data_IF_516833252002
#
_entry.id   IF_516833252002
#
_cell.length_a   1.000
_cell.length_b   1.000
_cell.length_c   1.000
_cell.angle_alpha   90.00
_cell.angle_beta   90.00
_cell.angle_gamma   90.00
#
_symmetry.space_group_name_H-M   'P 1'
#
loop_
_entity.id
_entity.type
_entity.pdbx_description
1 polymer ?
#
# COMPACT_ATOMS: atom_id res chain seq x y z
N UNK A 1 -8.63 6.02 9.56
CA UNK A 1 -7.15 6.01 9.70
C UNK A 1 -6.92 4.67 9.01
N UNK A 2 -5.52 4.09 9.07
CA UNK A 2 -5.39 2.84 8.62
C UNK A 2 -4.15 2.19 9.16
N UNK A 3 -3.49 1.14 8.62
CA UNK A 3 -2.42 0.79 8.72
C UNK A 3 -1.85 -0.22 7.24
N UNK A 4 -0.87 -0.01 7.54
CA UNK A 4 0.40 -0.40 5.65
C UNK A 4 1.51 -1.43 6.48
N UNK A 5 1.34 -2.69 5.83
CA UNK A 5 2.70 -3.68 5.96
C UNK A 5 3.37 -4.12 4.93
N UNK A 6 4.33 -4.04 4.50
CA UNK A 6 4.74 -4.67 3.04
C UNK A 6 5.89 -5.73 3.52
N UNK A 7 6.61 -6.71 2.71
CA UNK A 7 7.44 -7.50 2.93
C UNK A 7 8.04 -8.19 1.32
N UNK A 8 9.43 -8.06 1.15
CA UNK A 8 10.09 -8.98 0.52
C UNK A 8 11.23 -10.35 1.44
N UNK A 9 11.08 -11.09 0.60
CA UNK A 9 11.72 -12.33 1.61
C UNK A 9 12.34 -13.45 -0.04
N UNK A 10 13.57 -14.12 0.18
CA UNK A 10 13.49 -15.03 -0.53
C UNK A 10 13.33 -16.27 -0.80
N UNK A 11 11.90 -16.42 0.19
CA UNK A 11 11.00 -17.48 -0.29
C UNK A 11 9.64 -16.48 0.32
N UNK A 12 8.56 -17.98 0.08
CA UNK A 12 6.79 -17.11 0.21
C UNK A 12 7.19 -16.27 1.26
N UNK A 13 6.18 -14.91 0.50
CA UNK A 13 6.37 -13.98 1.54
C UNK A 13 4.84 -13.92 2.36
N UNK A 14 4.33 -14.89 1.93
CA UNK A 14 2.49 -14.89 1.81
C UNK A 14 1.91 -14.62 3.27
N UNK A 15 2.67 -15.61 4.07
CA UNK A 15 2.20 -15.84 5.49
C UNK A 15 2.84 -14.62 6.31
N UNK A 16 3.58 -14.15 5.84
CA UNK A 16 4.05 -12.59 6.46
C UNK A 16 3.43 -11.47 6.64
N UNK A 17 2.94 -11.43 5.02
CA UNK A 17 2.17 -10.39 4.24
C UNK A 17 0.83 -10.48 5.18
N UNK A 18 0.55 -11.86 5.20
CA UNK A 18 -0.91 -11.91 5.71
C UNK A 18 -0.75 -11.59 7.32
N UNK A 19 -0.01 -12.31 8.52
CA UNK A 19 -0.11 -12.02 9.40
C UNK A 19 0.31 -10.47 9.85
N UNK A 20 1.06 -10.01 8.89
CA UNK A 20 1.26 -8.87 9.47
C UNK A 20 0.70 -7.48 8.89
N UNK A 21 -0.20 -7.65 7.77
CA UNK A 21 -1.33 -6.71 7.29
C UNK A 21 -2.14 -7.00 8.54
N UNK A 22 -2.79 -8.26 9.57
CA UNK A 22 -3.89 -8.54 10.02
C UNK A 22 -3.68 -7.59 11.43
N UNK A 23 -2.66 -7.38 11.77
CA UNK A 23 -2.32 -6.88 12.82
C UNK A 23 -2.41 -5.19 12.95
N UNK A 24 -2.36 -4.98 11.80
CA UNK A 24 -2.92 -3.85 11.95
C UNK A 24 -4.57 -3.47 11.57
N UNK A 25 -5.06 -4.73 11.67
CA UNK A 25 -6.45 -4.49 11.87
C UNK A 25 -7.68 -3.61 12.92
N UNK A 26 -6.81 -3.23 14.40
CA UNK A 26 -7.43 -2.24 14.84
C UNK A 26 -7.11 -1.02 14.67
N UNK A 27 -6.52 -0.53 13.30
CA UNK A 27 -6.11 0.74 12.83
C UNK A 27 -7.53 1.08 12.10
N UNK A 28 -8.35 0.12 11.15
CA UNK A 28 -9.18 0.69 10.22
C UNK A 28 -10.38 -0.67 10.33
N UNK A 29 -11.61 -0.31 9.66
CA UNK A 29 -12.33 -1.20 10.18
C UNK A 29 -13.20 -1.76 8.46
N UNK A 30 -13.07 -0.69 7.75
CA UNK A 30 -14.15 -1.02 6.39
C UNK A 30 -13.48 -1.46 5.54
N UNK A 31 -12.23 -1.57 5.02
CA UNK A 31 -11.72 -2.39 3.88
C UNK A 31 -10.03 -2.87 4.56
N UNK A 32 -9.42 -4.01 3.48
CA UNK A 32 -8.60 -4.73 3.70
C UNK A 32 -8.21 -5.30 2.40
N UNK A 33 -7.12 -4.73 2.14
CA UNK A 33 -6.24 -5.42 0.57
C UNK A 33 -4.91 -6.11 0.97
N UNK A 34 -4.73 -6.98 -0.20
CA UNK A 34 -3.58 -7.66 -0.22
C UNK A 34 -2.92 -7.41 -1.52
N UNK A 35 -1.80 -7.10 -2.05
CA UNK A 35 -0.96 -6.91 -3.58
C UNK A 35 0.42 -7.74 -3.15
N UNK A 36 0.33 -8.87 -4.28
CA UNK A 36 1.41 -9.33 -4.29
C UNK A 36 2.30 -9.50 -5.60
N UNK A 37 3.75 -9.64 -5.65
CA UNK A 37 4.60 -9.87 -6.83
C UNK A 37 5.12 -11.41 -6.68
N UNK A 38 5.25 -12.12 -8.02
CA UNK A 38 6.07 -13.05 -7.83
C UNK A 38 6.52 -13.42 -9.50
N UNK A 39 7.65 -13.61 -9.92
CA UNK A 39 8.21 -13.50 -11.20
C UNK A 39 7.33 -14.71 -12.36
N UNK A 40 6.57 -15.95 -11.85
CA UNK A 40 5.61 -16.61 -12.41
C UNK A 40 4.17 -16.03 -12.77
N UNK A 41 3.26 -15.12 -11.57
CA UNK A 41 2.15 -14.83 -11.46
C UNK A 41 2.29 -13.40 -11.90
N UNK A 42 3.18 -12.76 -11.69
CA UNK A 42 3.24 -11.37 -11.88
C UNK A 42 2.69 -10.51 -10.63
N UNK A 43 1.71 -9.42 -10.94
CA UNK A 43 0.85 -9.12 -9.37
C UNK A 43 -0.41 -9.40 -9.53
N UNK A 44 -0.95 -9.82 -8.25
CA UNK A 44 -2.01 -10.62 -7.77
C UNK A 44 -2.51 -9.63 -7.16
N UNK A 45 -3.88 -9.36 -6.62
CA UNK A 45 -4.52 -8.24 -5.75
C UNK A 45 -5.70 -8.91 -5.56
N UNK A 46 -6.05 -8.93 -3.57
CA UNK A 46 -7.52 -9.15 -3.19
C UNK A 46 -8.05 -8.09 -2.60
N UNK A 47 -8.99 -7.56 -2.47
CA UNK A 47 -9.50 -6.41 -1.28
C UNK A 47 -10.95 -7.06 -0.88
N UNK A 48 -11.15 -6.82 0.38
CA UNK A 48 -12.25 -7.14 0.89
C UNK A 48 -13.06 -5.77 1.62
N UNK A 49 -14.40 -5.94 1.46
CA UNK A 49 -15.25 -5.41 2.73
C UNK A 49 -14.88 -6.00 4.20
N UNK A 50 -14.67 -5.24 5.40
CA UNK A 50 -14.32 -5.55 6.62
C UNK A 50 -15.81 -5.43 7.52
N UNK A 51 -16.44 -4.38 7.16
CA UNK A 51 -17.21 -3.78 8.32
C UNK A 51 -18.45 -5.03 8.66
N UNK A 52 -18.24 -6.30 7.83
CA UNK A 52 -19.39 -7.78 8.05
C UNK A 52 -18.65 -8.74 9.19
N UNK A 53 -16.96 -8.81 8.82
CA UNK A 53 -16.20 -9.56 9.05
C UNK A 53 -14.79 -9.04 9.28
N UNK A 54 -13.98 -10.04 10.19
CA UNK A 54 -12.90 -10.27 10.27
C UNK A 54 -11.64 -10.18 8.80
N UNK A 55 -10.73 -9.56 8.98
CA UNK A 55 -9.66 -9.52 7.84
C UNK A 55 -9.31 -10.94 7.97
N UNK A 56 -8.77 -11.62 8.88
CA UNK A 56 -8.72 -13.32 8.61
C UNK A 56 -10.14 -14.19 7.86
N UNK A 57 -10.80 -13.60 8.95
CA UNK A 57 -11.76 -14.53 7.64
C UNK A 57 -12.09 -14.56 6.63
N UNK A 58 -11.91 -13.09 5.65
CA UNK A 58 -11.82 -12.39 4.69
C UNK A 58 -10.87 -13.25 3.68
N UNK A 59 -9.60 -13.49 4.18
CA UNK A 59 -8.13 -13.36 3.70
C UNK A 59 -7.72 -14.74 3.43
N UNK A 60 -7.91 -15.61 4.47
CA UNK A 60 -7.56 -16.70 4.87
C UNK A 60 -8.07 -17.78 3.47
N UNK A 61 -9.23 -18.18 3.37
CA UNK A 61 -10.08 -18.62 2.00
C UNK A 61 -8.79 -18.40 0.79
N UNK A 62 -8.53 -17.29 0.60
CA UNK A 62 -7.96 -16.94 -0.48
C UNK A 62 -6.47 -16.58 -0.50
N UNK A 63 -5.68 -17.28 0.36
CA UNK A 63 -4.61 -17.05 0.44
C UNK A 63 -3.72 -17.96 -0.87
N UNK A 64 -4.40 -18.96 -1.07
CA UNK A 64 -3.74 -19.45 -2.56
C UNK A 64 -3.57 -19.22 -3.43
N UNK A 65 -4.22 -17.79 -3.96
CA UNK A 65 -4.04 -16.74 -4.88
C UNK A 65 -2.61 -16.31 -4.93
N UNK A 66 -2.10 -16.13 -3.76
CA UNK A 66 -0.86 -15.75 -3.79
C UNK A 66 0.39 -16.44 -3.69
N UNK A 67 0.15 -17.91 -3.23
CA UNK A 67 0.93 -18.97 -3.42
C UNK A 67 2.62 -18.53 -4.44
N UNK A 68 3.43 -18.50 -4.00
CA UNK A 68 4.64 -18.34 -4.75
C UNK A 68 4.92 -16.86 -5.14
N UNK A 69 3.99 -16.03 -4.38
CA UNK A 69 4.77 -14.41 -4.31
C UNK A 69 6.14 -14.69 -2.74
N UNK A 70 7.10 -13.35 -3.69
CA UNK A 70 8.01 -13.28 -2.95
C UNK A 70 8.29 -11.65 -2.59
N UNK A 71 7.12 -10.86 -2.65
CA UNK A 71 6.92 -9.16 -2.32
C UNK A 71 5.73 -9.26 -2.15
N UNK A 72 5.32 -8.17 -1.20
CA UNK A 72 4.05 -7.68 -1.71
C UNK A 72 3.77 -6.98 -0.01
N UNK A 73 2.42 -6.26 -0.69
CA UNK A 73 2.28 -4.97 0.45
C UNK A 73 0.15 -5.16 0.55
N UNK A 74 0.22 -4.61 2.24
CA UNK A 74 -0.90 -5.16 2.60
C UNK A 74 -1.56 -3.40 3.41
N UNK A 75 -3.08 -3.40 3.31
CA UNK A 75 -3.45 -2.38 4.13
C UNK A 75 -4.68 -2.57 4.63
N UNK A 76 -5.00 -1.71 5.82
CA UNK A 76 -6.39 -2.23 6.39
C UNK A 76 -6.58 -0.65 6.77
N UNK A 77 -7.61 -0.05 6.01
CA UNK A 77 -8.26 1.51 5.48
C UNK A 77 -9.80 1.57 6.13
N UNK A 78 -9.87 2.72 6.44
CA UNK A 78 -11.78 3.00 6.84
C UNK A 78 -11.55 3.84 5.87
N UNK A 79 -11.74 4.38 4.17
CA UNK A 79 -11.57 4.92 3.43
C UNK A 79 -11.93 4.13 1.94
N UNK A 80 -10.88 3.91 1.51
CA UNK A 80 -10.71 3.60 -0.20
C UNK A 80 -10.46 1.76 -0.05
N UNK A 81 -11.09 1.58 -1.60
CA UNK A 81 -10.43 0.17 -1.90
C UNK A 81 -8.94 0.21 -2.42
N UNK A 82 -8.27 -0.36 -1.86
CA UNK A 82 -6.88 -0.60 -2.10
C UNK A 82 -5.96 -1.75 -1.65
N UNK A 83 -5.20 -2.83 -1.90
CA UNK A 83 -3.89 -1.99 -2.83
C UNK A 83 -4.55 -1.23 -4.37
N UNK A 84 -4.26 -0.37 -5.14
CA UNK A 84 -4.40 -0.25 -6.98
C UNK A 84 -3.13 -0.63 -7.54
N UNK A 85 -3.46 -1.66 -8.79
CA UNK A 85 -2.57 -1.75 -9.69
C UNK A 85 -2.65 -1.28 -10.56
N UNK A 86 -1.47 0.03 -11.38
CA UNK A 86 -1.05 0.56 -12.07
C UNK A 86 -0.25 0.03 -12.76
N UNK A 87 -0.91 0.63 -14.42
CA UNK A 87 0.19 0.34 -15.65
C UNK A 87 0.71 2.17 -16.10
N UNK A 88 1.99 2.01 -16.12
CA UNK A 88 2.50 3.28 -16.52
C UNK A 88 3.98 3.75 -16.82
N UNK A 89 4.06 4.30 -17.86
CA UNK A 89 5.77 4.36 -18.13
C UNK A 89 7.22 4.17 -16.70
N UNK A 90 6.49 4.24 -15.98
CA UNK A 90 7.02 3.68 -14.73
C UNK A 90 7.14 1.98 -14.54
N UNK A 91 6.77 1.27 -15.28
CA UNK A 91 6.37 0.06 -15.54
C UNK A 91 4.82 -0.40 -14.27
N UNK A 92 4.80 -1.69 -14.44
CA UNK A 92 3.46 -2.13 -13.70
C UNK A 92 3.64 -1.91 -12.01
N UNK A 93 3.01 -1.30 -11.48
CA UNK A 93 3.06 -1.53 -9.57
C UNK A 93 1.76 -1.24 -9.32
N UNK A 94 2.07 -1.52 -7.44
CA UNK A 94 0.73 -1.58 -6.83
C UNK A 94 1.23 -0.53 -5.82
N UNK A 95 0.08 -0.21 -5.49
CA UNK A 95 0.52 1.01 -4.53
C UNK A 95 -0.97 1.18 -3.41
N UNK A 96 -0.40 1.34 -1.89
CA UNK A 96 -1.53 1.34 -0.36
C UNK A 96 -0.55 2.70 -0.15
N UNK A 97 -2.13 3.40 0.40
CA UNK A 97 -1.73 4.97 1.18
C UNK A 97 -2.31 4.69 2.50
N UNK A 98 -1.54 5.28 3.14
CA UNK A 98 -2.56 5.83 4.68
C UNK A 98 -2.38 7.06 4.56
N UNK A 99 -3.31 8.29 3.88
CA UNK A 99 -3.26 9.25 3.90
C UNK A 99 -4.65 10.34 4.18
N UNK A 100 -4.10 11.76 4.46
CA UNK A 100 -5.71 12.67 4.31
C UNK A 100 -5.30 13.71 3.80
N UNK A 101 -5.61 14.00 2.69
CA UNK A 101 -5.27 14.85 1.74
C UNK A 101 -6.53 16.20 1.99
N UNK A 102 -6.22 16.64 2.51
CA UNK A 102 -7.04 18.47 2.60
C UNK A 102 -7.67 18.98 0.98
N UNK A 103 -6.73 19.20 0.08
CA UNK A 103 -7.15 20.01 -1.22
C UNK A 103 -7.12 18.68 -2.23
N UNK A 104 -7.52 17.37 -1.51
CA UNK A 104 -8.65 16.87 -2.82
C UNK A 104 -8.56 16.90 -3.95
N UNK A 105 -10.14 17.43 -3.77
CA UNK A 105 -10.79 18.18 -5.10
C UNK A 105 -10.08 19.24 -6.28
N UNK A 106 -9.66 20.10 -5.38
CA UNK A 106 -8.47 20.88 -6.15
C UNK A 106 -7.60 19.70 -6.78
N UNK A 107 -7.07 18.97 -6.29
CA UNK A 107 -5.92 18.12 -6.74
C UNK A 107 -6.38 17.69 -8.07
N UNK A 108 -7.65 16.58 -7.80
CA UNK A 108 -8.53 16.21 -9.07
C UNK A 108 -8.83 16.73 -10.14
N UNK A 109 -9.29 18.49 -9.51
CA UNK A 109 -9.60 19.36 -11.05
C UNK A 109 -8.40 19.23 -11.69
N UNK A 110 -7.21 19.48 -10.83
CA UNK A 110 -6.07 20.10 -11.82
C UNK A 110 -5.57 18.79 -12.76
N UNK A 111 -5.99 17.86 -12.13
CA UNK A 111 -5.67 16.52 -12.99
C UNK A 111 -6.58 15.56 -14.54
N UNK A 112 -7.35 16.29 -13.77
CA UNK A 112 -8.34 15.98 -14.91
C UNK A 112 -8.26 17.32 -16.28
N UNK A 113 -8.39 18.67 -15.71
CA UNK A 113 -7.56 19.55 -16.91
C UNK A 113 -6.33 18.98 -17.49
N UNK A 114 -5.53 18.17 -16.99
CA UNK A 114 -4.41 17.45 -17.60
C UNK A 114 -4.59 16.56 -18.58
N UNK A 115 -5.84 15.80 -18.68
CA UNK A 115 -6.63 15.09 -19.90
C UNK A 115 -6.37 13.11 -18.28
N UNK A 116 -5.69 13.83 -17.27
CA UNK A 116 -5.60 12.54 -16.53
C UNK A 116 -7.35 11.95 -16.14
N UNK A 117 -7.55 10.35 -16.31
CA UNK A 117 -8.65 9.61 -16.18
C UNK A 117 -8.78 9.03 -14.42
N UNK A 118 -9.94 9.18 -14.07
CA UNK A 118 -10.14 8.35 -12.87
C UNK A 118 -10.92 7.54 -12.73
N UNK A 119 -10.52 5.73 -12.60
CA UNK A 119 -11.18 4.64 -12.92
C UNK A 119 -11.77 3.96 -11.05
N UNK A 120 -11.16 4.58 -10.43
CA UNK A 120 -11.73 4.11 -8.91
C UNK A 120 -12.85 4.93 -7.93
N UNK A 121 -13.76 5.02 -8.13
CA UNK A 121 -14.60 5.82 -7.27
C UNK A 121 -14.99 5.09 -5.75
N UNK A 122 -14.49 5.69 -4.81
CA UNK A 122 -14.56 5.68 -3.56
C UNK A 122 -16.62 6.33 -3.10
N UNK A 123 -17.22 5.32 -2.83
CA UNK A 123 -18.71 6.23 -2.35
C UNK A 123 -19.03 7.58 -3.25
N UNK A 124 -18.58 7.57 -4.47
CA UNK A 124 -19.28 8.77 -5.11
C UNK A 124 -18.07 9.79 -5.19
N UNK A 125 -16.66 9.58 -4.62
CA UNK A 125 -16.00 10.63 -4.66
C UNK A 125 -13.92 10.29 -5.37
N UNK A 126 -13.44 10.94 -5.14
CA UNK A 126 -12.09 10.32 -6.05
C UNK A 126 -11.84 9.41 -5.02
N UNK A 127 -10.65 8.17 -5.29
CA UNK A 127 -9.63 7.55 -4.53
C UNK A 127 -8.59 8.46 -4.04
N UNK A 128 -8.32 8.58 -3.02
CA UNK A 128 -7.04 9.36 -2.33
C UNK A 128 -5.99 8.35 -2.86
N UNK A 129 -6.20 6.74 -3.06
CA UNK A 129 -4.97 6.50 -3.01
C UNK A 129 -4.31 6.50 -5.09
N UNK A 130 -5.79 6.58 -5.33
CA UNK A 130 -5.43 6.60 -6.90
C UNK A 130 -4.97 8.18 -7.49
N UNK A 131 -5.64 9.10 -6.36
CA UNK A 131 -5.01 10.37 -6.74
C UNK A 131 -3.44 10.60 -6.75
N UNK A 132 -2.82 10.01 -5.55
CA UNK A 132 -1.53 9.94 -5.38
C UNK A 132 -0.40 9.01 -6.60
N UNK A 133 -1.51 7.97 -6.99
CA UNK A 133 -0.88 7.02 -7.84
C UNK A 133 -0.97 8.03 -9.17
N UNK A 134 -1.81 8.96 -9.80
CA UNK A 134 -1.73 9.44 -10.96
C UNK A 134 -0.96 10.67 -10.46
N UNK A 135 -0.67 11.17 -9.69
CA UNK A 135 0.78 12.24 -9.17
C UNK A 135 2.10 12.16 -9.46
N UNK A 136 2.18 10.09 -8.85
CA UNK A 136 3.65 9.80 -8.51
C UNK A 136 3.61 9.71 -10.60
N UNK A 137 2.78 9.13 -11.02
CA UNK A 137 3.10 8.87 -12.43
C UNK A 137 3.46 10.28 -14.01
N UNK A 138 3.31 11.23 -13.17
CA UNK A 138 3.30 12.87 -13.48
C UNK A 138 5.70 12.73 -13.42
N UNK A 139 5.71 11.95 -12.60
CA UNK A 139 7.70 11.84 -12.37
C UNK A 139 7.84 11.22 -13.61
N UNK A 140 8.96 11.49 -14.20
CA UNK A 140 10.15 10.96 -14.94
C UNK A 140 10.47 9.08 -13.82
N UNK A 141 10.46 8.99 -12.56
CA UNK A 141 11.14 8.02 -12.21
C UNK A 141 10.03 7.89 -10.35
N UNK A 142 9.86 6.71 -10.00
CA UNK A 142 9.24 6.83 -8.75
C UNK A 142 9.57 8.09 -7.58
N UNK A 143 11.02 8.28 -8.05
CA UNK A 143 11.41 9.23 -6.73
C UNK A 143 11.07 11.04 -7.39
N UNK A 144 11.21 11.12 -8.30
CA UNK A 144 10.37 12.20 -8.94
C UNK A 144 8.88 12.42 -8.57
N UNK A 145 8.27 11.34 -9.14
CA UNK A 145 6.53 10.91 -8.81
C UNK A 145 6.63 11.24 -7.01
N UNK A 146 7.51 10.82 -6.26
CA UNK A 146 6.86 10.87 -4.87
C UNK A 146 7.18 12.36 -4.19
N UNK A 147 8.12 12.82 -5.15
CA UNK A 147 8.44 14.28 -4.27
C UNK A 147 7.32 15.07 -4.94
N UNK A 148 6.55 15.03 -6.06
CA UNK A 148 6.00 15.94 -6.57
C UNK A 148 4.45 15.31 -5.89
N UNK A 149 4.50 14.95 -5.18
CA UNK A 149 2.95 13.91 -4.25
C UNK A 149 3.37 14.86 -3.12
N UNK A 150 4.70 14.92 -2.47
CA UNK A 150 4.84 16.17 -1.40
C UNK A 150 4.70 17.15 -1.12
N UNK A 151 4.73 17.65 -2.57
CA UNK A 151 4.74 19.11 -2.99
C UNK A 151 3.55 19.37 -3.29
N UNK A 152 2.71 19.19 -4.11
CA UNK A 152 1.31 19.04 -4.20
C UNK A 152 0.38 18.84 -2.82
N UNK A 153 -0.11 17.89 -2.45
CA UNK A 153 -0.60 17.68 -1.25
C UNK A 153 -0.43 18.65 0.06
N UNK A 154 -1.73 18.61 0.29
CA UNK A 154 -2.33 18.93 2.02
C UNK A 154 -2.70 18.46 2.62
N UNK A 155 -1.75 17.95 3.40
CA UNK A 155 -2.16 17.00 4.67
C UNK A 155 -1.24 16.12 4.94
N UNK A 156 -1.14 15.07 5.01
CA UNK A 156 -0.24 13.92 5.30
C UNK A 156 -1.01 12.52 4.16
N UNK A 157 0.64 11.95 3.90
CA UNK A 157 0.19 10.78 2.81
C UNK A 157 1.92 9.70 3.60
N UNK A 158 1.37 8.83 3.96
CA UNK A 158 2.29 7.73 3.92
C UNK A 158 1.86 6.39 2.80
N UNK A 159 2.66 5.91 2.14
CA UNK A 159 2.86 4.85 0.87
C UNK A 159 3.68 4.13 1.24
N UNK A 160 2.91 2.71 0.74
CA UNK A 160 4.50 1.84 0.13
C UNK A 160 3.90 1.27 -1.84
N UNK A 161 4.75 1.41 -1.96
CA UNK A 161 4.61 0.73 -3.92
C UNK A 161 4.91 -0.40 -3.75
N UNK A 162 4.82 -0.96 -4.67
CA UNK A 162 5.50 -2.71 -5.27
C UNK A 162 5.61 -2.44 -6.19
N UNK A 163 6.61 -3.09 -6.49
CA UNK A 163 7.54 -2.96 -8.27
C UNK A 163 7.88 -4.31 -8.13
N UNK A 164 8.11 -4.78 -9.24
CA UNK A 164 9.03 -5.87 -9.75
C UNK A 164 10.06 -6.27 -9.39
N UNK A 165 11.36 -5.08 -8.80
CA UNK A 165 11.98 -5.01 -7.94
C UNK A 165 12.29 -5.03 -6.50
N UNK A 166 10.87 -4.63 -5.78
CA UNK A 166 11.08 -4.41 -4.50
C UNK A 166 10.09 -4.28 -4.29
N UNK A 167 9.82 -3.22 -3.10
CA UNK A 167 8.95 -2.12 -2.36
C UNK A 167 9.80 -1.01 -2.22
N UNK A 168 9.14 -0.05 -2.33
CA UNK A 168 9.28 1.90 -2.08
C UNK A 168 8.36 2.22 -1.03
N UNK A 169 9.25 2.46 -0.05
CA UNK A 169 8.26 2.86 1.13
C UNK A 169 8.19 4.35 1.14
N UNK A 170 7.69 5.32 1.49
CA UNK A 170 7.57 6.92 1.51
C UNK A 170 6.84 7.50 2.29
N UNK A 171 6.98 8.39 3.34
CA UNK A 171 6.21 9.55 3.75
C UNK A 171 6.60 10.87 3.85
N UNK A 172 5.74 11.64 4.21
CA UNK A 172 6.00 12.90 4.50
C UNK A 172 6.50 13.54 5.53
N UNK A 173 7.13 14.99 5.91
CA UNK A 173 8.06 15.07 6.66
C UNK A 173 7.00 15.44 7.76
N UNK A 174 5.28 15.36 8.17
CA UNK A 174 4.53 15.60 8.98
C UNK A 174 4.98 14.10 10.04
N UNK A 175 5.52 13.10 9.43
CA UNK A 175 5.30 11.66 10.06
C UNK A 175 3.94 11.14 10.36
N UNK A 176 2.94 11.62 10.22
CA UNK A 176 1.84 11.72 11.21
C UNK A 176 1.59 9.56 10.83
N UNK A 177 1.80 8.78 9.91
CA UNK A 177 1.86 7.45 10.10
C UNK A 177 3.24 6.87 9.80
N UNK A 178 3.84 6.44 10.84
CA UNK A 178 5.26 6.13 11.06
C UNK A 178 5.85 4.58 9.54
N UNK A 179 6.91 4.15 9.42
CA UNK A 179 7.22 3.29 8.38
C UNK A 179 8.37 2.70 9.14
N UNK A 180 7.97 1.67 9.57
CA UNK A 180 9.12 1.32 10.72
C UNK A 180 9.82 0.14 9.80
N UNK A 181 10.93 -0.53 10.31
CA UNK A 181 11.77 -1.58 9.16
C UNK A 181 11.62 -2.36 10.02
N UNK A 182 11.51 -3.55 9.46
CA UNK A 182 12.00 -5.05 10.59
C UNK A 182 12.60 -6.18 9.15
N UNK A 183 13.59 -6.57 9.76
CA UNK A 183 14.36 -7.79 9.47
C UNK A 183 14.04 -9.21 10.04
N UNK A 184 14.36 -9.95 9.09
CA UNK A 184 15.02 -11.22 9.86
C UNK A 184 15.78 -12.18 8.71
N UNK A 185 16.89 -13.94 9.02
CA UNK A 185 16.63 -14.01 7.89
C UNK A 185 16.73 -14.10 6.42
N UNK A 186 16.72 -13.43 5.21
CA UNK A 186 16.23 -13.75 4.07
C UNK A 186 15.16 -12.92 3.63
N UNK A 187 14.43 -11.68 4.93
CA UNK A 187 13.47 -11.44 4.43
C UNK A 187 13.62 -10.00 5.17
N UNK A 188 13.12 -8.57 4.52
CA UNK A 188 12.28 -7.36 5.16
C UNK A 188 11.16 -7.06 5.51
N UNK A 189 10.76 -6.11 6.42
CA UNK A 189 9.27 -5.88 6.38
C UNK A 189 9.15 -4.25 6.93
N UNK A 190 8.37 -3.88 6.17
CA UNK A 190 8.09 -2.41 6.47
C UNK A 190 6.31 -2.51 7.38
N UNK A 191 6.61 -1.84 8.46
CA UNK A 191 5.00 -1.85 8.81
C UNK A 191 4.84 -0.29 9.56
N UNK A 192 3.51 0.09 9.81
CA UNK A 192 3.12 0.91 10.28
C UNK A 192 2.91 0.91 11.96
N UNK A 193 3.42 0.36 12.42
CA UNK A 193 3.89 -0.66 13.81
C UNK A 193 4.71 -1.53 14.11
N UNK A 194 5.20 -1.55 14.97
CA UNK A 194 6.56 -2.23 15.57
C UNK A 194 5.94 -4.21 15.77
N UNK A 195 4.66 -3.99 16.57
CA UNK A 195 3.66 -5.09 16.84
C UNK A 195 3.26 -5.98 16.13
N UNK A 196 3.32 -5.71 14.33
CA UNK A 196 3.36 -6.98 13.41
C UNK A 196 4.65 -7.51 12.86
N UNK A 197 5.84 -7.18 13.49
CA UNK A 197 6.77 -7.85 13.81
C UNK A 197 7.19 -9.01 14.57
N UNK A 198 6.25 -8.80 15.78
CA UNK A 198 6.55 -10.01 16.48
C UNK A 198 6.01 -11.24 16.17
N UNK A 199 4.77 -11.59 15.54
CA UNK A 199 4.27 -12.27 14.57
C UNK A 199 5.74 -12.92 13.39
N UNK A 200 5.80 -11.74 12.83
CA UNK A 200 7.05 -12.84 11.97
C UNK A 200 7.81 -13.07 12.47
N UNK A 201 7.90 -12.52 13.79
CA UNK A 201 10.00 -13.07 14.01
C UNK A 201 10.95 -11.70 13.88
N UNK A 202 10.50 -10.86 13.36
CA UNK A 202 11.39 -10.10 12.83
C UNK A 202 11.87 -8.81 13.72
N UNK A 203 13.46 -8.45 13.75
CA UNK A 203 13.77 -7.95 14.77
C UNK A 203 13.36 -6.03 13.85
N UNK A 204 13.29 -4.97 14.70
CA UNK A 204 13.74 -3.73 14.00
C UNK A 204 14.73 -3.79 13.55
N UNK A 205 14.84 -2.81 12.77
CA UNK A 205 15.82 -2.63 12.23
C UNK A 205 15.73 -0.58 11.92
N UNK A 206 16.62 -0.17 13.50
CA UNK A 206 16.66 1.27 13.10
C UNK A 206 17.95 1.94 12.44
N UNK A 207 17.49 2.88 11.84
CA UNK A 207 18.53 3.51 10.82
C UNK A 207 18.24 5.36 11.17
#
# INVERSE_FOLDING_TARGET
>A
MGGIFGTISKKSCVADLFYGTDYNSHLGTRRGGLATYSSEKGFVRSIHNLESSYFRTKFEPTLNKFEGATSGIGVISDTDAQPLIMNSHLGRFAICTVAKIVNKDELTQLLLEKNMHFAEMSSGSTNPTELVALLIIQGKTFREGIENVFHHIKGSCTMMILTEDGIICARDSWGRTPIIIGKKEGAYAASSETTSFLISIMKQHMR
#
